data_IF_478119385382
#
_entry.id   IF_478119385382
#
_cell.length_a   1.000
_cell.length_b   1.000
_cell.length_c   1.000
_cell.angle_alpha   90.00
_cell.angle_beta   90.00
_cell.angle_gamma   90.00
#
_symmetry.space_group_name_H-M   'P 1'
#
loop_
_entity.id
_entity.type
_entity.pdbx_description
1 polymer ?
#
# COMPACT_ATOMS: atom_id res chain seq x y z
N UNK A 1 -7.56 22.39 -1.74
CA UNK A 1 -6.62 22.53 -1.22
C UNK A 1 -5.33 21.57 -1.57
N UNK A 2 -4.27 21.68 -1.71
CA UNK A 2 -3.23 21.22 -2.11
C UNK A 2 -2.91 20.04 -1.58
N UNK A 3 -3.47 18.64 -2.01
CA UNK A 3 -2.91 17.50 -1.58
C UNK A 3 -1.64 17.13 -2.24
N UNK A 4 -0.68 17.24 -1.19
CA UNK A 4 0.89 16.83 -1.30
C UNK A 4 1.56 17.78 -2.48
N UNK A 5 3.00 17.91 -1.79
CA UNK A 5 4.30 18.80 -2.35
C UNK A 5 4.43 18.85 -4.22
N UNK A 6 3.24 17.38 -4.44
CA UNK A 6 3.89 17.62 -6.46
C UNK A 6 3.22 18.79 -7.24
N UNK A 7 3.88 18.90 -7.88
CA UNK A 7 3.93 20.12 -9.04
C UNK A 7 4.66 20.10 -10.27
N UNK A 8 3.87 20.44 -11.66
CA UNK A 8 4.05 19.89 -12.63
C UNK A 8 4.26 21.42 -13.41
N UNK A 9 4.94 21.36 -14.55
CA UNK A 9 5.39 21.79 -15.88
C UNK A 9 4.80 21.05 -16.93
N UNK A 10 4.81 21.68 -18.17
CA UNK A 10 4.62 21.09 -19.31
C UNK A 10 5.27 19.70 -19.69
N UNK A 11 6.42 18.92 -19.12
CA UNK A 11 6.95 18.08 -19.36
C UNK A 11 8.04 17.53 -17.97
N UNK A 12 7.91 18.56 -16.95
CA UNK A 12 8.59 18.14 -15.38
C UNK A 12 8.14 17.81 -15.25
N UNK A 13 7.65 17.18 -14.02
CA UNK A 13 7.22 16.98 -12.56
C UNK A 13 8.31 16.59 -11.57
N UNK A 14 7.85 17.50 -10.21
CA UNK A 14 8.61 17.76 -8.90
C UNK A 14 7.48 17.50 -7.87
N UNK A 15 8.38 16.80 -6.50
CA UNK A 15 7.92 16.88 -5.11
C UNK A 15 9.15 17.64 -4.37
N UNK A 16 8.38 18.63 -4.21
CA UNK A 16 9.04 19.68 -2.80
C UNK A 16 9.80 20.83 -5.13
N UNK A 17 11.04 20.64 -4.41
CA UNK A 17 11.77 21.66 -5.65
C UNK A 17 12.63 20.47 -6.40
N UNK A 18 12.55 19.11 -5.74
CA UNK A 18 13.21 18.49 -6.26
C UNK A 18 12.41 17.92 -7.71
N UNK A 19 13.34 17.45 -8.95
CA UNK A 19 12.73 17.10 -9.83
C UNK A 19 12.57 15.49 -9.44
N UNK A 20 11.13 14.85 -10.60
CA UNK A 20 10.88 13.44 -10.36
C UNK A 20 11.52 13.06 -11.77
N UNK A 21 12.98 12.26 -11.98
CA UNK A 21 12.82 11.65 -13.42
C UNK A 21 12.65 10.30 -13.66
N UNK A 22 11.72 10.89 -15.02
CA UNK A 22 11.44 9.57 -15.87
C UNK A 22 10.08 9.71 -15.68
N UNK A 23 9.45 11.07 -15.40
CA UNK A 23 7.81 11.24 -14.70
C UNK A 23 7.49 12.03 -16.04
N UNK A 24 6.50 11.34 -16.65
CA UNK A 24 6.05 12.30 -17.83
C UNK A 24 4.64 13.37 -17.44
N UNK A 25 4.96 14.65 -17.42
CA UNK A 25 3.96 15.86 -17.00
C UNK A 25 2.85 15.93 -17.33
N UNK A 26 2.98 15.35 -18.73
CA UNK A 26 1.28 15.22 -19.34
C UNK A 26 0.44 14.62 -19.34
N UNK A 27 1.09 12.95 -18.50
CA UNK A 27 0.08 12.10 -18.03
C UNK A 27 -0.17 12.20 -16.65
N UNK A 28 0.80 12.92 -15.73
CA UNK A 28 0.68 12.71 -14.43
C UNK A 28 -0.27 13.29 -13.42
N UNK A 29 -0.58 12.34 -13.15
CA UNK A 29 -1.83 12.53 -12.03
C UNK A 29 -1.32 12.12 -10.75
N UNK A 30 -2.07 13.21 -9.92
CA UNK A 30 -2.07 13.35 -8.34
C UNK A 30 -2.93 12.70 -7.56
N UNK A 31 -3.09 11.42 -6.73
CA UNK A 31 -3.98 10.62 -6.45
C UNK A 31 -4.01 10.88 -5.01
N UNK A 32 -3.95 9.89 -4.32
CA UNK A 32 -4.43 10.40 -2.58
C UNK A 32 -3.25 10.13 -1.63
N UNK A 33 -3.00 10.17 -0.65
CA UNK A 33 -2.24 9.66 0.67
C UNK A 33 -0.58 9.26 0.35
N UNK A 34 -0.28 10.85 -0.61
CA UNK A 34 1.22 10.75 -1.05
C UNK A 34 1.57 10.46 -2.67
N UNK A 35 0.06 8.77 -2.92
CA UNK A 35 0.75 8.56 -4.33
C UNK A 35 0.19 9.52 -5.48
N UNK A 36 0.76 9.64 -6.35
CA UNK A 36 0.77 9.82 -7.94
C UNK A 36 1.13 8.70 -8.97
N UNK A 37 0.68 9.27 -10.35
CA UNK A 37 1.31 7.76 -11.21
C UNK A 37 1.11 8.94 -12.62
N UNK A 38 2.14 8.31 -13.61
CA UNK A 38 1.45 8.73 -15.05
C UNK A 38 1.34 7.44 -15.70
N UNK A 39 1.09 7.49 -17.02
CA UNK A 39 0.96 6.15 -18.03
C UNK A 39 1.64 4.88 -17.72
N UNK A 40 3.25 5.06 -17.26
CA UNK A 40 3.32 3.85 -17.18
C UNK A 40 4.27 3.64 -15.67
N UNK A 41 4.01 4.82 -14.86
CA UNK A 41 4.83 4.31 -13.69
C UNK A 41 4.06 4.95 -12.60
N UNK A 42 4.33 4.58 -11.30
CA UNK A 42 3.73 5.34 -9.77
C UNK A 42 4.54 6.03 -8.91
N UNK A 43 4.26 6.76 -8.46
CA UNK A 43 5.07 7.48 -7.46
C UNK A 43 4.04 7.40 -5.96
N UNK A 44 5.12 7.18 -5.00
CA UNK A 44 4.90 7.51 -3.68
C UNK A 44 6.06 8.72 -2.77
N UNK A 45 5.16 9.93 -2.79
CA UNK A 45 5.86 10.90 -2.04
C UNK A 45 7.38 11.35 -3.16
N UNK A 46 6.95 11.41 -4.37
CA UNK A 46 8.20 11.54 -5.31
C UNK A 46 9.27 10.83 -5.68
N UNK A 47 8.99 9.43 -5.37
CA UNK A 47 9.60 8.20 -5.25
C UNK A 47 8.89 7.64 -6.16
N UNK A 48 9.55 7.17 -7.14
CA UNK A 48 9.45 5.98 -8.46
C UNK A 48 9.20 4.69 -7.66
N UNK A 49 7.79 3.94 -7.58
CA UNK A 49 7.46 2.85 -7.10
C UNK A 49 8.22 1.51 -8.46
N UNK A 50 8.90 1.04 -8.33
CA UNK A 50 9.65 -0.02 -8.74
C UNK A 50 8.72 -0.93 -9.22
N UNK A 51 8.71 -1.70 -10.74
CA UNK A 51 7.94 -2.18 -11.13
C UNK A 51 6.39 -1.91 -11.02
N UNK A 52 5.53 -0.64 -11.19
CA UNK A 52 4.63 0.12 -10.56
C UNK A 52 4.05 0.04 -12.33
N UNK A 53 2.78 -0.37 -12.49
CA UNK A 53 2.08 0.08 -13.88
C UNK A 53 1.34 0.88 -13.50
N UNK A 54 1.18 2.24 -14.26
CA UNK A 54 0.97 3.43 -13.82
C UNK A 54 -0.42 3.17 -14.34
N UNK A 55 -1.08 2.93 -15.36
CA UNK A 55 -2.11 2.34 -16.20
C UNK A 55 -3.34 1.78 -15.41
N UNK A 56 -2.81 0.56 -14.63
CA UNK A 56 -3.59 -0.05 -13.53
C UNK A 56 -3.27 0.66 -12.51
N UNK A 57 -2.61 1.32 -11.77
CA UNK A 57 -2.13 1.75 -10.33
C UNK A 57 -3.38 2.83 -9.55
N UNK A 58 -3.98 1.79 -8.44
CA UNK A 58 -5.12 2.27 -7.61
C UNK A 58 -4.74 2.21 -6.26
N UNK A 59 -5.29 3.23 -5.87
CA UNK A 59 -4.77 3.25 -4.15
C UNK A 59 -5.59 3.10 -3.38
N UNK A 60 -5.75 2.18 -2.49
CA UNK A 60 -6.74 1.21 -1.79
C UNK A 60 -6.98 1.83 -0.46
N UNK A 61 -5.71 2.31 0.21
CA UNK A 61 -5.78 3.11 1.48
C UNK A 61 -4.62 3.84 1.82
N UNK A 62 -4.68 4.94 3.06
CA UNK A 62 -3.62 5.19 3.56
C UNK A 62 -2.31 3.92 3.62
N UNK A 63 -1.58 4.60 2.57
CA UNK A 63 0.00 3.90 2.15
C UNK A 63 0.15 2.32 1.78
N UNK A 64 -1.63 1.77 1.08
CA UNK A 64 -1.69 1.07 0.37
C UNK A 64 -2.02 1.28 -0.91
N UNK A 65 -0.78 0.19 -2.08
CA UNK A 65 -2.13 0.28 -3.25
C UNK A 65 -1.68 -0.83 -3.93
N UNK A 66 -2.54 -0.64 -5.62
CA UNK A 66 -2.26 -1.71 -6.09
C UNK A 66 -2.28 -1.75 -7.72
N UNK A 67 -1.61 -2.12 -8.16
CA UNK A 67 -1.97 -2.25 -9.76
C UNK A 67 -2.42 -3.83 -10.02
N UNK A 68 -2.47 -4.12 -11.68
CA UNK A 68 -3.19 -5.37 -11.71
C UNK A 68 -2.26 -6.33 -11.41
N UNK A 69 -1.00 -6.08 -10.85
CA UNK A 69 -0.10 -7.79 -10.67
C UNK A 69 0.54 -7.53 -8.96
N UNK A 70 0.73 -6.69 -8.74
CA UNK A 70 1.15 -6.13 -7.22
C UNK A 70 0.18 -5.70 -6.87
N UNK A 71 0.58 -5.79 -5.04
CA UNK A 71 0.32 -4.82 -3.93
C UNK A 71 1.25 -4.04 -3.77
N UNK A 72 1.89 -2.81 -3.00
CA UNK A 72 2.40 -2.31 -2.82
C UNK A 72 1.85 -1.43 -0.91
N UNK A 73 2.92 -1.59 -0.36
CA UNK A 73 3.06 -0.17 1.10
C UNK A 73 3.92 0.53 0.27
N UNK A 74 3.79 1.75 0.37
CA UNK A 74 4.04 3.23 0.09
C UNK A 74 4.89 2.52 -0.80
N UNK A 75 6.22 2.85 -0.99
CA UNK A 75 6.88 2.44 -2.53
C UNK A 75 7.67 0.99 -2.36
N UNK A 76 7.29 0.23 -1.92
CA UNK A 76 7.88 -0.73 -1.56
C UNK A 76 6.56 -2.24 -2.11
N UNK A 77 6.78 -3.34 -2.95
CA UNK A 77 5.69 -4.22 -3.53
C UNK A 77 5.85 -5.57 -1.86
N UNK A 78 5.22 -5.49 -2.28
CA UNK A 78 4.73 -7.01 -0.80
C UNK A 78 4.43 -7.70 -1.43
N UNK A 79 5.66 -9.28 -1.43
CA UNK A 79 5.98 -9.99 -1.90
C UNK A 79 5.18 -11.00 -1.99
N UNK A 80 4.71 -12.05 -2.90
CA UNK A 80 3.70 -13.08 -3.07
C UNK A 80 2.08 -12.87 -2.44
N UNK A 81 2.03 -11.48 -2.50
CA UNK A 81 0.66 -10.82 -1.95
C UNK A 81 -0.34 -11.06 -3.65
N UNK A 82 -1.60 -11.26 -3.35
CA UNK A 82 -2.87 -11.77 -4.35
C UNK A 82 -3.40 -10.36 -4.81
N UNK A 83 -2.98 -9.93 -6.07
CA UNK A 83 -3.90 -8.47 -6.10
C UNK A 83 -5.39 -8.45 -6.22
N UNK A 84 -6.26 -9.67 -6.97
CA UNK A 84 -6.97 -10.13 -6.89
C UNK A 84 -7.94 -9.98 -5.80
N UNK A 85 -7.62 -10.35 -4.39
CA UNK A 85 -7.93 -10.62 -3.42
C UNK A 85 -8.06 -10.07 -2.13
N UNK A 86 -6.67 -8.81 -2.60
CA UNK A 86 -6.03 -8.19 -1.79
C UNK A 86 -7.63 -6.91 -0.80
N UNK A 87 -7.41 -6.76 0.35
CA UNK A 87 -8.33 -6.11 1.24
C UNK A 87 -7.49 -5.80 2.53
N UNK A 88 -7.73 -4.56 2.44
CA UNK A 88 -7.28 -3.51 3.62
C UNK A 88 -8.45 -3.25 4.48
N UNK A 89 -7.79 -4.01 5.79
CA UNK A 89 -8.51 -3.72 6.91
C UNK A 89 -8.79 -2.85 7.85
N UNK A 90 -7.38 -1.91 7.49
CA UNK A 90 -7.77 -0.93 8.95
C UNK A 90 -6.11 -0.94 9.58
N UNK A 91 -6.41 0.23 10.39
CA UNK A 91 -4.95 0.56 11.14
C UNK A 91 -3.46 -0.09 11.04
N UNK A 92 -3.47 -0.47 9.75
CA UNK A 92 -1.88 -1.00 8.68
C UNK A 92 -2.30 -2.33 8.32
N UNK A 93 -3.07 -2.99 8.82
CA UNK A 93 -3.64 -4.35 8.69
C UNK A 93 -4.19 -5.05 7.02
N UNK A 94 -3.99 -6.16 6.37
CA UNK A 94 -4.71 -6.00 5.31
C UNK A 94 -4.83 -7.88 5.49
N UNK A 95 -5.25 -8.02 4.43
CA UNK A 95 -5.31 -9.62 3.89
C UNK A 95 -5.36 -9.76 1.87
N UNK A 96 -4.73 -10.99 1.76
CA UNK A 96 -5.15 -11.63 0.79
C UNK A 96 -6.58 -13.15 1.13
N UNK A 97 -6.31 -14.07 0.13
CA UNK A 97 -7.08 -15.28 0.40
C UNK A 97 -6.43 -16.36 1.24
N UNK A 98 -4.71 -16.47 1.48
CA UNK A 98 -3.58 -16.98 1.59
C UNK A 98 -3.22 -16.28 2.69
N UNK A 99 -2.96 -14.96 2.96
CA UNK A 99 -1.78 -14.38 3.26
C UNK A 99 -2.65 -13.45 4.53
N UNK A 100 -2.07 -12.93 5.55
CA UNK A 100 -2.33 -11.33 6.14
C UNK A 100 -1.05 -10.71 6.50
N UNK A 101 -1.15 -9.62 6.29
CA UNK A 101 -0.15 -8.65 6.58
C UNK A 101 -0.57 -7.08 7.64
N UNK A 102 0.75 -6.91 7.90
CA UNK A 102 1.14 -5.72 8.67
C UNK A 102 2.12 -4.76 7.89
N UNK A 103 1.54 -3.74 7.79
CA UNK A 103 2.23 -2.41 7.12
C UNK A 103 3.08 -3.68 5.97
N UNK A 104 2.80 -3.98 5.26
CA UNK A 104 3.19 -4.75 3.91
C UNK A 104 4.14 -6.14 4.59
N UNK A 105 3.97 -6.44 5.18
CA UNK A 105 5.05 -7.49 5.58
C UNK A 105 3.72 -8.43 6.26
N UNK A 106 3.82 -10.21 5.51
CA UNK A 106 3.61 -10.91 6.13
C UNK A 106 3.37 -11.55 7.80
N UNK A 107 2.09 -11.64 8.31
CA UNK A 107 2.62 -11.93 9.40
C UNK A 107 2.39 -13.88 9.58
N UNK A 108 3.30 -14.41 9.82
CA UNK A 108 3.44 -15.76 9.60
C UNK A 108 2.20 -16.27 10.63
N UNK A 109 1.74 -17.67 10.55
CA UNK A 109 0.83 -18.44 11.28
C UNK A 109 -0.59 -17.80 11.10
N UNK A 110 -0.66 -16.59 10.78
CA UNK A 110 -1.94 -15.60 11.04
C UNK A 110 -2.92 -16.83 9.84
N UNK A 111 -3.93 -16.60 10.18
CA UNK A 111 -5.14 -17.46 9.80
C UNK A 111 -6.33 -16.23 8.57
N UNK A 112 -6.25 -15.85 7.44
CA UNK A 112 -6.63 -15.09 6.81
C UNK A 112 -7.96 -14.90 6.41
N UNK A 113 -8.64 -16.35 6.67
CA UNK A 113 -10.02 -16.42 6.39
C UNK A 113 -11.06 -15.87 7.85
N UNK A 114 -10.12 -15.87 8.97
CA UNK A 114 -11.15 -15.35 10.17
C UNK A 114 -10.27 -14.36 10.46
N UNK A 115 -9.15 -13.99 10.00
CA UNK A 115 -8.80 -12.15 10.55
C UNK A 115 -9.62 -11.32 10.72
N UNK A 116 -9.46 -10.50 11.43
CA UNK A 116 -10.46 -9.61 11.83
C UNK A 116 -9.39 -7.96 12.73
N UNK A 117 -9.81 -7.19 12.30
CA UNK A 117 -9.16 -5.67 13.10
C UNK A 117 -9.94 -5.27 14.11
N UNK A 118 -9.80 -5.04 15.50
CA UNK A 118 -10.91 -4.23 16.12
C UNK A 118 -10.04 -2.93 16.22
N UNK A 119 -11.15 -2.12 16.86
CA UNK A 119 -11.01 -0.44 16.77
C UNK A 119 -9.71 0.13 18.10
N UNK A 120 -9.39 -1.21 18.58
CA UNK A 120 -8.22 -1.01 19.47
C UNK A 120 -6.55 -1.08 18.60
N UNK A 121 -6.69 -1.47 17.58
CA UNK A 121 -5.77 -1.86 16.71
C UNK A 121 -5.06 -3.37 16.66
N UNK A 122 -5.76 -4.41 17.55
CA UNK A 122 -5.31 -6.02 17.54
C UNK A 122 -6.26 -6.05 16.42
N UNK A 123 -5.08 -6.65 15.83
CA UNK A 123 -5.87 -8.11 14.74
C UNK A 123 -5.86 -9.08 15.45
N UNK A 124 -6.55 -10.06 15.36
CA UNK A 124 -6.91 -11.33 15.38
C UNK A 124 -7.68 -12.00 14.55
N UNK A 125 -6.99 -13.85 14.68
CA UNK A 125 -7.80 -14.51 14.13
C UNK A 125 -8.26 -15.84 14.97
N UNK A 126 -9.00 -16.56 14.79
CA UNK A 126 -9.64 -18.09 15.38
C UNK A 126 -8.37 -18.34 16.92
N UNK A 127 -7.76 -18.43 16.60
CA UNK A 127 -6.32 -19.42 17.51
C UNK A 127 -5.78 -17.88 18.38
N UNK A 128 -5.56 -16.92 17.95
CA UNK A 128 -4.31 -15.65 17.96
C UNK A 128 -4.73 -14.30 17.72
N UNK A 129 -4.18 -13.40 18.98
CA UNK A 129 -4.39 -12.23 18.86
C UNK A 129 -2.76 -11.22 18.65
N UNK A 130 -2.86 -10.65 17.50
CA UNK A 130 -1.76 -9.83 17.33
C UNK A 130 -1.80 -8.01 17.31
N UNK A 131 -0.50 -7.59 17.86
CA UNK A 131 -0.40 -6.32 18.05
C UNK A 131 0.35 -5.96 17.55
N UNK A 132 0.67 -4.81 16.26
CA UNK A 132 1.62 -4.54 15.16
C UNK A 132 2.29 -5.93 14.29
N UNK A 133 0.91 -6.50 14.25
CA UNK A 133 1.50 -7.96 13.10
C UNK A 133 2.23 -8.87 14.00
N UNK A 134 2.53 -8.62 15.62
CA UNK A 134 3.83 -9.25 16.20
C UNK A 134 2.23 -10.30 16.97
N UNK A 135 2.57 -11.60 17.31
CA UNK A 135 1.75 -12.33 18.00
C UNK A 135 1.57 -11.87 19.33
N UNK A 136 0.70 -12.14 19.86
CA UNK A 136 0.68 -12.02 21.41
C UNK A 136 0.57 -13.24 22.40
N UNK A 137 1.74 -13.34 22.77
CA UNK A 137 1.65 -15.08 23.87
C UNK A 137 0.99 -15.04 24.80
N UNK A 138 0.27 -15.89 25.22
CA UNK A 138 -0.40 -16.20 26.92
C UNK A 138 -1.82 -15.53 26.34
N UNK A 139 -2.53 -15.21 25.39
CA UNK A 139 -3.72 -15.02 25.44
C UNK A 139 -4.40 -16.25 24.09
N UNK A 140 -4.73 -17.29 24.76
CA UNK A 140 -5.17 -18.48 24.09
C UNK A 140 -6.79 -18.25 24.70
N UNK A 141 -7.57 -18.26 23.34
CA UNK A 141 -9.08 -18.55 23.51
C UNK A 141 -9.14 -20.14 24.06
#
# INVERSE_FOLDING_TARGET
MARYPYSKGTFDVYYGDRKIDGANGHSFEVLRYGYAKDTWNAYYLGQKIANARGNSFVVLAPNYAKDTWNIYYRHQVIPGANSSSFKVLGLGYAKDHWNVYYRGRKIEGANPSTFKVDNNGYGSDIRNRYLNGRLLEGVRY
#
